data_IF_026366785953
#
_entry.id   IF_026366785953
#
_cell.length_a   1.000
_cell.length_b   1.000
_cell.length_c   1.000
_cell.angle_alpha   90.00
_cell.angle_beta   90.00
_cell.angle_gamma   90.00
#
_symmetry.space_group_name_H-M   'P 1'
#
loop_
_entity.id
_entity.type
_entity.pdbx_description
1 polymer ?
#
# COMPACT_ATOMS: atom_id res chain seq x y z
N UNK A 1 -22.55 42.46 -22.71
CA UNK A 1 -22.82 40.46 -22.60
C UNK A 1 -21.42 39.89 -22.85
N UNK A 2 -21.27 39.72 -21.68
CA UNK A 2 -19.94 38.72 -21.65
C UNK A 2 -20.04 37.08 -21.82
N UNK A 3 -19.32 36.41 -22.68
CA UNK A 3 -19.24 34.99 -23.23
C UNK A 3 -17.82 34.66 -22.10
N UNK A 4 -17.91 33.77 -21.55
CA UNK A 4 -17.07 32.83 -20.76
C UNK A 4 -16.48 31.36 -21.69
N UNK A 5 -15.66 30.93 -22.39
CA UNK A 5 -15.01 30.04 -23.12
C UNK A 5 -14.85 28.79 -21.53
N UNK A 6 -15.61 27.80 -21.57
CA UNK A 6 -15.14 27.15 -20.90
C UNK A 6 -14.11 25.96 -21.24
N UNK A 7 -12.90 26.39 -20.40
CA UNK A 7 -11.79 25.32 -20.15
C UNK A 7 -12.35 23.99 -20.07
N UNK A 8 -12.04 23.48 -20.78
CA UNK A 8 -11.92 21.63 -19.93
C UNK A 8 -10.45 21.07 -20.10
N UNK A 9 -10.26 21.41 -18.85
CA UNK A 9 -8.97 20.36 -18.30
C UNK A 9 -9.67 19.16 -18.77
N UNK A 10 -8.77 18.59 -20.34
CA UNK A 10 -8.67 17.21 -19.99
C UNK A 10 -7.79 16.82 -19.14
N UNK A 11 -7.85 16.04 -18.08
CA UNK A 11 -6.86 15.09 -17.09
C UNK A 11 -6.51 14.44 -18.25
N UNK A 12 -5.06 14.61 -18.83
CA UNK A 12 -4.67 12.86 -19.26
C UNK A 12 -4.72 12.17 -18.49
N UNK A 13 -5.81 11.46 -17.99
CA UNK A 13 -5.46 10.14 -17.58
C UNK A 13 -4.19 9.23 -18.26
N UNK A 14 -3.46 9.69 -18.04
CA UNK A 14 -1.94 8.30 -18.07
C UNK A 14 -2.67 7.54 -17.86
N UNK A 15 -2.04 6.13 -18.52
CA UNK A 15 -2.65 4.56 -18.34
C UNK A 15 -2.51 4.51 -16.72
N UNK A 16 -3.05 4.44 -15.92
CA UNK A 16 -3.10 3.41 -14.60
C UNK A 16 -1.81 2.50 -14.54
N UNK A 17 -0.53 3.27 -13.67
CA UNK A 17 0.40 2.15 -13.43
C UNK A 17 0.00 0.67 -13.24
N UNK A 18 0.01 -0.58 -13.28
CA UNK A 18 -0.62 -1.45 -12.28
C UNK A 18 0.05 -1.00 -10.96
N UNK A 19 -0.56 -1.12 -9.75
CA UNK A 19 0.07 -1.09 -8.49
C UNK A 19 1.04 -1.70 -8.33
N UNK A 20 2.37 -1.46 -8.17
CA UNK A 20 3.76 -2.40 -8.17
C UNK A 20 4.03 -2.84 -6.63
N UNK A 21 4.12 -3.76 -6.36
CA UNK A 21 4.26 -4.42 -5.41
C UNK A 21 6.03 -4.66 -5.55
N UNK A 22 6.88 -4.36 -4.29
CA UNK A 22 7.64 -5.07 -3.93
C UNK A 22 8.18 -5.30 -2.93
N UNK A 23 9.02 -6.58 -3.27
CA UNK A 23 9.34 -7.50 -1.41
C UNK A 23 10.81 -7.52 -1.89
N UNK A 24 11.52 -7.54 -0.85
CA UNK A 24 12.59 -8.27 -0.85
C UNK A 24 13.39 -8.62 0.69
N UNK A 25 13.74 -9.84 0.59
CA UNK A 25 13.94 -10.90 1.75
C UNK A 25 15.46 -10.65 1.87
N UNK A 26 16.23 -9.64 0.87
CA UNK A 26 17.83 -10.06 1.02
C UNK A 26 18.23 -11.67 1.53
N UNK A 27 17.79 -12.32 0.99
CA UNK A 27 18.33 -14.04 1.27
C UNK A 27 19.71 -14.41 0.18
N UNK A 28 19.05 -13.43 -0.91
CA UNK A 28 19.98 -13.82 -2.32
C UNK A 28 21.24 -12.81 -1.82
N UNK A 29 21.87 -12.54 -0.74
CA UNK A 29 22.78 -11.60 -0.04
C UNK A 29 23.31 -10.64 -1.04
N UNK A 30 22.43 -9.72 -1.94
CA UNK A 30 22.69 -7.85 -2.87
C UNK A 30 21.03 -7.34 -2.29
N UNK A 31 21.35 -6.23 -2.92
CA UNK A 31 20.17 -5.16 -3.24
C UNK A 31 20.34 -4.78 -4.71
N UNK A 32 20.09 -5.84 -5.50
CA UNK A 32 19.70 -5.45 -7.01
C UNK A 32 18.19 -4.92 -6.97
N UNK A 33 17.95 -3.93 -7.63
CA UNK A 33 17.27 -2.92 -8.28
C UNK A 33 16.91 -1.87 -6.98
N UNK A 34 17.87 -1.97 -5.91
CA UNK A 34 18.15 -0.15 -4.95
C UNK A 34 18.77 0.43 -5.72
N UNK A 35 19.09 1.65 -5.21
CA UNK A 35 19.58 2.68 -5.41
C UNK A 35 20.22 3.33 -3.92
N UNK A 36 21.36 3.19 -4.04
CA UNK A 36 22.38 3.60 -2.57
C UNK A 36 22.41 5.30 -2.51
N UNK A 37 21.91 5.41 -1.42
CA UNK A 37 21.50 6.60 -1.01
C UNK A 37 23.02 7.26 0.02
N UNK A 38 24.40 7.60 -0.65
CA UNK A 38 25.09 7.37 -0.03
C UNK A 38 25.50 9.00 -0.05
N UNK A 39 25.42 10.00 -0.05
CA UNK A 39 25.57 11.31 0.11
C UNK A 39 26.84 11.84 -0.17
N UNK A 40 27.39 11.28 1.28
CA UNK A 40 29.10 12.03 1.63
C UNK A 40 29.81 11.49 0.69
N UNK A 41 29.48 10.61 -0.07
CA UNK A 41 30.67 9.41 -0.69
C UNK A 41 31.79 10.21 -1.46
N UNK A 42 31.46 11.21 -2.53
CA UNK A 42 32.38 12.05 -2.89
C UNK A 42 33.28 12.88 -2.23
N UNK A 43 33.09 12.94 -0.49
CA UNK A 43 33.92 13.60 0.24
C UNK A 43 34.34 12.73 0.88
N UNK A 44 34.77 11.45 0.53
CA UNK A 44 35.52 10.52 1.61
C UNK A 44 34.80 9.73 2.70
N UNK A 45 33.39 10.23 2.74
CA UNK A 45 32.50 9.11 4.05
C UNK A 45 31.69 8.71 3.12
N UNK A 46 32.40 7.03 2.08
CA UNK A 46 30.55 6.49 1.71
C UNK A 46 30.43 5.81 2.65
N UNK A 47 28.49 5.33 2.86
CA UNK A 47 28.03 4.40 3.39
C UNK A 47 28.64 2.82 3.26
N UNK A 48 28.66 1.92 3.64
CA UNK A 48 29.23 1.00 3.87
C UNK A 48 27.80 0.05 3.79
N UNK A 49 27.41 -0.56 1.79
CA UNK A 49 26.13 -1.56 2.73
C UNK A 49 26.92 -3.10 2.47
N UNK A 50 26.18 -3.84 3.31
CA UNK A 50 26.73 -5.30 3.35
C UNK A 50 26.17 -6.20 3.44
N UNK A 51 26.10 -7.69 3.51
CA UNK A 51 24.81 -8.84 3.55
C UNK A 51 25.35 -9.47 4.56
N UNK A 52 25.17 -8.99 6.03
CA UNK A 52 25.66 -10.02 7.33
C UNK A 52 25.01 -11.41 7.11
N UNK A 53 25.59 -12.43 7.10
CA UNK A 53 25.38 -13.63 7.24
C UNK A 53 24.87 -14.22 5.89
N UNK A 54 24.57 -13.24 5.04
CA UNK A 54 23.98 -13.15 3.30
C UNK A 54 22.86 -13.28 3.42
N UNK A 55 22.30 -12.72 4.08
CA UNK A 55 20.65 -12.85 4.32
C UNK A 55 20.25 -11.95 4.99
N UNK A 56 20.65 -10.39 5.11
CA UNK A 56 20.37 -9.33 5.67
C UNK A 56 21.04 -8.09 4.98
N UNK A 57 20.27 -7.26 5.55
CA UNK A 57 20.43 -5.61 4.36
C UNK A 57 20.99 -4.44 6.06
N UNK A 58 22.56 -4.66 5.75
CA UNK A 58 23.13 -3.72 6.85
C UNK A 58 23.65 -2.23 5.74
N UNK A 59 23.27 -1.08 6.89
CA UNK A 59 23.76 -0.02 6.07
C UNK A 59 24.66 0.83 7.49
N UNK A 60 25.63 1.29 7.05
CA UNK A 60 26.53 1.92 7.97
C UNK A 60 26.80 2.95 7.33
N UNK A 61 26.67 3.82 8.07
CA UNK A 61 27.37 5.42 7.45
C UNK A 61 28.30 6.09 8.30
N UNK A 62 29.51 6.20 7.57
CA UNK A 62 30.63 6.73 9.07
C UNK A 62 30.61 7.96 9.05
N UNK A 63 31.10 8.39 10.08
CA UNK A 63 30.87 10.17 10.62
C UNK A 63 31.03 11.23 9.19
N UNK A 64 30.08 12.31 8.89
CA UNK A 64 30.72 13.28 8.07
C UNK A 64 31.94 14.06 8.42
N UNK A 65 32.36 14.27 7.08
CA UNK A 65 33.69 14.57 7.18
C UNK A 65 34.01 16.06 7.78
N UNK A 66 32.88 16.84 7.07
CA UNK A 66 32.59 18.40 7.30
C UNK A 66 31.12 18.50 7.87
N UNK A 67 30.49 18.40 8.91
CA UNK A 67 29.26 18.52 9.15
C UNK A 67 28.83 19.98 9.52
N UNK A 68 29.29 21.27 9.40
CA UNK A 68 29.02 22.42 8.99
C UNK A 68 28.49 22.58 7.65
N UNK A 69 29.32 22.10 6.69
CA UNK A 69 29.04 22.21 5.42
C UNK A 69 28.03 21.37 4.47
N UNK A 70 27.66 20.36 4.67
CA UNK A 70 27.45 18.97 4.16
C UNK A 70 26.40 18.14 5.18
N UNK A 71 26.03 18.97 6.66
CA UNK A 71 25.22 18.22 7.53
C UNK A 71 25.61 17.25 7.90
N UNK A 72 25.47 16.04 9.23
CA UNK A 72 25.52 14.72 9.91
C UNK A 72 25.24 14.05 8.80
N UNK A 73 25.81 13.17 9.48
CA UNK A 73 26.08 11.65 8.50
C UNK A 73 24.54 11.05 8.65
N UNK A 74 24.11 10.81 6.99
CA UNK A 74 23.05 9.78 7.20
C UNK A 74 23.22 8.81 5.73
N UNK A 75 22.74 7.84 5.44
CA UNK A 75 22.91 6.54 4.99
C UNK A 75 21.41 5.73 4.46
N UNK A 76 21.28 5.33 3.59
CA UNK A 76 20.55 4.58 3.31
C UNK A 76 20.18 4.02 1.71
N UNK A 77 18.97 3.22 1.30
CA UNK A 77 18.31 3.04 -0.17
C UNK A 77 17.31 3.21 -0.40
N UNK A 78 16.60 3.22 -1.74
CA UNK A 78 15.58 3.46 -2.13
C UNK A 78 15.57 2.28 -3.27
N UNK A 79 13.69 2.45 -3.38
CA UNK A 79 13.73 1.64 -4.98
C UNK A 79 13.33 3.06 -5.95
N UNK A 80 14.27 3.05 -6.64
CA UNK A 80 13.89 4.15 -8.25
C UNK A 80 12.98 4.20 -8.75
N UNK A 81 12.60 3.13 -9.11
CA UNK A 81 11.68 2.78 -9.98
C UNK A 81 10.26 2.58 -9.94
N UNK A 82 9.82 2.81 -8.58
CA UNK A 82 8.79 2.54 -7.85
C UNK A 82 7.91 3.63 -7.13
N UNK A 83 7.02 4.13 -8.09
CA UNK A 83 6.60 5.57 -7.54
C UNK A 83 5.23 4.90 -7.25
N UNK A 84 4.63 5.41 -6.12
CA UNK A 84 3.73 5.87 -5.10
C UNK A 84 2.68 6.94 -5.08
N UNK A 85 1.43 7.41 -5.26
CA UNK A 85 0.70 8.12 -5.12
C UNK A 85 -0.27 8.09 -3.89
N UNK A 86 -0.54 6.83 -3.25
CA UNK A 86 0.00 6.49 -1.96
C UNK A 86 0.51 5.39 -1.36
N UNK A 87 0.97 5.26 -0.15
CA UNK A 87 2.36 3.75 -0.06
C UNK A 87 1.75 3.49 1.45
N UNK A 88 2.36 2.24 1.25
CA UNK A 88 3.05 0.89 2.55
C UNK A 88 4.13 0.94 2.74
N UNK A 89 4.68 0.94 3.41
CA UNK A 89 6.27 0.67 3.40
C UNK A 89 6.37 -0.33 4.53
N UNK A 90 6.95 -1.39 4.58
CA UNK A 90 7.58 -2.25 5.82
C UNK A 90 9.26 -2.62 5.89
N UNK A 91 9.87 -3.04 6.77
CA UNK A 91 11.07 -3.50 6.94
C UNK A 91 11.00 -4.15 8.35
N UNK A 92 11.59 -5.03 8.50
CA UNK A 92 12.19 -5.71 9.91
C UNK A 92 13.36 -4.79 10.20
N UNK A 93 13.50 -4.60 11.02
CA UNK A 93 14.49 -4.05 11.88
C UNK A 93 15.08 -5.00 12.92
N UNK A 94 16.19 -5.35 12.68
CA UNK A 94 16.87 -6.65 12.79
C UNK A 94 18.07 -6.51 13.97
N UNK A 95 19.45 -5.84 13.55
CA UNK A 95 20.41 -5.43 14.59
C UNK A 95 20.60 -3.85 14.37
N UNK A 96 21.06 -3.55 15.74
CA UNK A 96 21.08 -1.88 15.76
C UNK A 96 22.00 -1.80 17.14
N UNK A 97 22.42 -0.48 17.67
CA UNK A 97 22.83 -0.26 19.05
C UNK A 97 22.08 0.41 19.52
N UNK A 98 21.87 0.78 20.81
CA UNK A 98 20.87 2.11 21.26
C UNK A 98 22.27 2.84 22.10
N UNK A 99 23.56 2.71 22.10
CA UNK A 99 24.53 3.32 22.40
C UNK A 99 25.23 4.25 21.40
N UNK A 100 24.19 4.24 20.38
CA UNK A 100 24.97 5.23 19.25
C UNK A 100 23.46 5.99 18.62
N UNK A 101 24.05 7.30 19.13
CA UNK A 101 22.51 8.09 18.68
C UNK A 101 22.38 8.43 17.13
N UNK A 102 21.45 7.84 16.91
CA UNK A 102 20.74 7.43 15.26
C UNK A 102 19.29 7.59 15.22
N UNK A 103 18.86 8.00 14.32
CA UNK A 103 17.38 7.62 14.08
C UNK A 103 17.91 6.05 12.84
N UNK A 104 16.75 5.31 12.92
CA UNK A 104 16.94 4.41 12.06
C UNK A 104 15.20 4.56 11.58
N UNK A 105 15.04 3.97 10.06
CA UNK A 105 13.64 3.65 10.00
C UNK A 105 13.06 3.82 8.54
N UNK A 106 11.79 3.76 7.91
CA UNK A 106 11.64 3.92 6.65
C UNK A 106 11.24 5.29 6.13
N UNK A 107 11.43 5.56 4.84
CA UNK A 107 11.21 6.37 4.02
C UNK A 107 10.45 6.16 2.71
N UNK A 108 9.15 7.10 2.96
CA UNK A 108 8.21 6.99 2.02
C UNK A 108 8.07 8.42 1.07
N UNK A 109 7.01 8.18 -0.09
CA UNK A 109 6.91 9.57 -0.90
C UNK A 109 7.99 9.76 -1.50
N UNK A 110 9.55 9.20 -1.52
CA UNK A 110 11.11 10.22 -1.75
C UNK A 110 10.59 10.49 -3.13
N UNK A 111 11.14 12.29 -3.57
CA UNK A 111 11.35 12.63 -4.38
C UNK A 111 12.57 12.54 -4.83
N UNK A 112 13.24 13.64 -5.35
CA UNK A 112 14.74 13.61 -5.22
C UNK A 112 15.40 13.01 -4.04
N UNK A 113 16.29 12.47 -4.28
CA UNK A 113 17.57 12.15 -3.51
C UNK A 113 18.42 12.08 -3.83
N UNK A 114 19.24 12.57 -2.34
CA UNK A 114 20.38 13.03 -2.83
C UNK A 114 21.22 14.24 -1.55
N UNK A 115 22.87 14.60 -1.88
CA UNK A 115 22.90 15.65 -0.76
C UNK A 115 22.29 17.18 -1.05
N UNK A 116 21.75 17.26 -0.23
CA UNK A 116 20.57 18.74 -0.54
C UNK A 116 19.62 18.46 -0.91
N UNK A 117 19.03 17.54 -1.80
CA UNK A 117 17.80 17.40 -2.40
C UNK A 117 17.29 16.39 -1.88
N UNK A 118 17.50 15.20 -1.18
CA UNK A 118 16.33 14.38 -0.33
C UNK A 118 14.91 14.94 0.19
N UNK A 119 14.09 14.83 -0.53
CA UNK A 119 12.90 15.20 -0.02
C UNK A 119 11.65 14.11 -0.08
N UNK A 120 10.63 13.83 0.96
CA UNK A 120 9.80 13.08 1.34
C UNK A 120 9.23 13.03 2.70
N UNK A 121 8.68 11.94 3.41
CA UNK A 121 8.57 11.63 4.55
C UNK A 121 9.63 10.24 4.94
N UNK A 122 10.08 10.59 6.46
CA UNK A 122 10.53 9.88 6.87
C UNK A 122 9.79 9.64 8.44
N UNK A 123 10.08 7.93 8.46
CA UNK A 123 9.23 7.15 9.83
C UNK A 123 10.32 6.99 10.83
N UNK A 124 10.82 7.19 11.62
CA UNK A 124 12.07 6.90 12.62
C UNK A 124 12.27 6.44 13.99
N UNK A 125 12.98 5.69 14.38
CA UNK A 125 13.21 5.16 15.45
C UNK A 125 14.57 6.44 15.91
N UNK A 126 14.26 6.75 16.91
CA UNK A 126 15.67 7.72 17.40
C UNK A 126 16.20 6.74 18.63
N UNK A 127 17.45 6.40 18.62
CA UNK A 127 17.87 5.67 19.95
C UNK A 127 18.44 6.46 21.31
N UNK A 128 18.63 7.55 20.89
CA UNK A 128 19.00 8.89 21.76
C UNK A 128 18.10 9.66 21.98
N UNK A 129 16.80 9.60 21.97
CA UNK A 129 15.73 10.37 22.26
C UNK A 129 14.69 9.39 22.84
N UNK A 130 14.77 8.19 22.46
CA UNK A 130 13.87 6.76 23.05
C UNK A 130 12.10 7.28 22.35
N UNK A 131 12.16 7.38 21.15
CA UNK A 131 11.04 7.87 20.29
C UNK A 131 10.63 7.16 19.28
N UNK A 132 9.68 7.64 18.38
CA UNK A 132 9.45 7.57 17.36
C UNK A 132 8.90 8.74 16.30
N UNK A 133 9.50 9.06 15.49
CA UNK A 133 8.77 9.96 14.96
C UNK A 133 8.54 10.03 13.28
N UNK A 134 7.28 10.50 12.87
CA UNK A 134 7.27 10.95 11.70
C UNK A 134 7.61 12.29 11.22
N UNK A 135 8.01 12.69 10.23
CA UNK A 135 8.67 13.98 9.80
C UNK A 135 8.28 13.87 8.08
N UNK A 136 7.92 15.46 8.05
CA UNK A 136 8.13 15.39 6.53
C UNK A 136 10.08 16.20 6.42
N UNK A 137 10.54 15.52 5.17
CA UNK A 137 12.12 15.70 4.85
C UNK A 137 11.96 16.91 3.61
N UNK A 138 12.66 18.14 3.88
CA UNK A 138 13.17 18.93 2.14
C UNK A 138 14.12 19.15 2.38
N UNK A 139 14.63 18.84 1.69
CA UNK A 139 16.40 18.80 1.28
C UNK A 139 17.31 18.52 2.44
N UNK A 140 17.19 17.60 2.94
CA UNK A 140 17.76 16.35 4.02
C UNK A 140 16.99 17.49 5.37
N UNK A 141 16.86 18.52 5.63
CA UNK A 141 16.28 18.81 6.66
C UNK A 141 14.96 18.31 7.29
N UNK A 142 14.86 17.30 8.36
CA UNK A 142 13.42 17.05 8.83
C UNK A 142 12.44 17.98 9.60
N UNK A 143 11.30 17.95 9.65
CA UNK A 143 10.27 18.66 10.25
C UNK A 143 9.58 17.80 10.66
N UNK A 144 9.07 17.72 12.48
CA UNK A 144 8.28 16.66 12.89
C UNK A 144 6.79 16.69 12.40
N UNK A 145 6.33 15.42 12.26
CA UNK A 145 4.71 16.01 11.86
C UNK A 145 4.08 15.44 13.14
N UNK A 146 4.57 14.25 13.92
CA UNK A 146 4.11 13.22 15.13
C UNK A 146 5.00 12.56 15.65
N UNK A 147 5.17 12.12 16.92
CA UNK A 147 6.23 11.29 17.84
C UNK A 147 4.73 10.49 18.85
N UNK A 148 5.76 9.49 19.45
CA UNK A 148 5.63 8.84 20.13
C UNK A 148 6.66 8.04 20.95
N UNK A 149 6.26 7.95 22.46
CA UNK A 149 7.75 7.66 23.13
C UNK A 149 7.80 5.90 23.24
N UNK A 150 9.08 5.60 22.75
CA UNK A 150 9.23 3.83 22.58
C UNK A 150 10.95 3.77 22.74
N UNK A 151 10.98 3.04 23.79
CA UNK A 151 12.77 2.23 23.92
C UNK A 151 12.56 0.83 23.24
N UNK A 152 12.95 0.17 22.01
CA UNK A 152 13.22 -1.29 21.32
C UNK A 152 14.47 -1.62 22.26
N UNK A 153 14.27 -2.87 22.08
CA UNK A 153 15.12 -3.87 22.80
C UNK A 153 16.36 -3.82 22.10
N UNK A 154 18.22 -3.68 21.92
CA UNK A 154 18.55 -4.09 20.73
C UNK A 154 18.60 -5.95 21.34
N UNK A 155 18.87 -6.76 19.87
CA UNK A 155 18.77 -8.02 20.00
C UNK A 155 17.62 -9.13 19.71
N UNK A 156 16.11 -8.39 19.73
CA UNK A 156 14.78 -8.26 19.31
C UNK A 156 14.92 -8.11 17.54
N UNK A 157 14.03 -8.52 17.31
CA UNK A 157 13.73 -7.90 15.73
C UNK A 157 11.93 -7.30 16.10
N UNK A 158 11.87 -6.54 14.90
CA UNK A 158 10.96 -5.52 14.79
C UNK A 158 10.06 -5.18 13.69
N UNK A 159 9.12 -5.55 13.22
CA UNK A 159 8.54 -4.73 11.98
C UNK A 159 8.69 -3.05 12.09
N UNK A 160 8.37 -2.42 11.05
CA UNK A 160 8.34 -1.15 11.27
C UNK A 160 7.40 -0.99 9.75
N UNK A 161 6.23 -0.33 10.30
CA UNK A 161 5.29 -0.14 9.01
C UNK A 161 5.24 1.28 8.63
N UNK A 162 4.98 1.76 8.00
CA UNK A 162 4.86 3.55 7.34
C UNK A 162 3.72 3.01 5.98
N UNK A 163 2.50 4.07 6.79
CA UNK A 163 1.81 4.34 5.82
C UNK A 163 1.73 5.74 5.55
N UNK A 164 1.19 6.09 4.21
CA UNK A 164 -0.02 7.69 3.49
C UNK A 164 -0.55 8.00 2.71
N UNK A 165 -1.40 7.93 2.85
CA UNK A 165 -2.55 8.12 1.95
C UNK A 165 -2.67 10.32 1.76
N UNK A 166 -2.88 10.51 0.62
CA UNK A 166 -3.30 11.92 -0.14
C UNK A 166 -4.14 12.09 -0.87
N UNK A 167 -5.50 12.84 -0.63
CA UNK A 167 -6.53 13.04 -0.94
C UNK A 167 -6.17 14.51 -1.84
N UNK A 168 -6.03 14.58 -3.14
CA UNK A 168 -5.75 15.47 -4.22
C UNK A 168 -6.92 16.96 -4.12
N UNK A 169 -7.84 16.59 -3.85
CA UNK A 169 -8.99 17.14 -4.13
C UNK A 169 -8.96 17.93 -2.70
N UNK A 170 -8.61 17.55 -1.88
CA UNK A 170 -8.69 18.19 -0.49
C UNK A 170 -7.01 19.05 -0.47
N UNK A 171 -5.99 18.45 -0.30
CA UNK A 171 -4.72 18.64 0.02
C UNK A 171 -4.65 18.24 1.14
N UNK A 172 -4.78 17.30 1.42
CA UNK A 172 -4.97 16.65 2.80
C UNK A 172 -4.18 15.06 2.57
N UNK A 173 -2.95 15.00 4.02
CA UNK A 173 -2.32 13.84 3.85
C UNK A 173 -2.74 13.56 5.16
N UNK A 174 -2.58 11.93 5.36
CA UNK A 174 -2.62 11.56 6.52
C UNK A 174 -1.51 10.50 6.31
N UNK A 175 -0.85 10.37 8.00
CA UNK A 175 0.73 9.65 7.81
C UNK A 175 0.22 8.47 9.09
N UNK A 176 0.51 7.06 8.85
CA UNK A 176 0.82 6.61 10.68
C UNK A 176 1.81 5.74 10.02
N UNK A 177 2.59 5.67 11.22
CA UNK A 177 3.64 4.86 11.53
C UNK A 177 3.43 3.88 12.85
N UNK A 178 3.74 2.72 12.34
CA UNK A 178 3.76 1.77 13.34
C UNK A 178 4.85 0.61 13.61
N UNK A 179 5.13 -0.04 15.19
CA UNK A 179 6.13 -0.64 15.37
C UNK A 179 5.34 -1.75 16.15
N UNK A 180 5.68 -3.29 15.50
CA UNK A 180 5.42 -4.59 15.71
C UNK A 180 6.57 -5.09 16.29
N UNK A 181 6.58 -6.14 17.31
CA UNK A 181 7.60 -7.19 17.57
C UNK A 181 7.33 -8.25 16.70
N UNK A 182 8.25 -9.17 16.25
CA UNK A 182 8.27 -10.23 14.89
C UNK A 182 7.30 -11.23 15.70
N UNK A 183 7.43 -11.52 17.16
CA UNK A 183 6.57 -12.09 17.21
C UNK A 183 5.00 -12.25 17.50
N UNK A 184 5.05 -11.47 17.44
CA UNK A 184 2.97 -10.44 17.36
C UNK A 184 3.38 -9.31 16.63
N UNK A 185 2.48 -9.08 15.62
CA UNK A 185 2.17 -8.41 14.02
C UNK A 185 0.74 -8.01 14.50
N UNK A 186 -0.37 -8.74 14.98
CA UNK A 186 -1.35 -7.86 15.17
C UNK A 186 -1.49 -6.82 16.54
N UNK A 187 -0.58 -6.95 17.18
CA UNK A 187 -0.34 -5.70 18.34
C UNK A 187 0.47 -4.70 18.67
N UNK A 188 0.35 -3.56 18.04
CA UNK A 188 1.14 -2.83 18.17
C UNK A 188 1.80 -2.16 19.24
N UNK A 189 3.29 -2.00 19.38
CA UNK A 189 3.88 -1.37 20.30
C UNK A 189 3.74 -0.39 20.52
N UNK A 190 4.14 0.52 19.48
CA UNK A 190 3.20 2.10 19.23
C UNK A 190 3.02 2.64 17.97
N UNK A 191 1.93 3.66 17.89
CA UNK A 191 1.43 4.34 16.84
C UNK A 191 1.77 5.74 16.71
N UNK A 192 2.70 5.83 15.82
CA UNK A 192 2.48 7.36 15.31
C UNK A 192 1.07 8.37 14.26
N UNK A 193 0.48 9.30 14.24
CA UNK A 193 0.14 9.95 13.29
C UNK A 193 0.78 10.86 13.05
N UNK A 194 0.46 11.29 11.49
CA UNK A 194 0.84 12.63 11.20
C UNK A 194 0.32 13.87 10.03
N UNK A 195 0.21 15.07 9.98
CA UNK A 195 -0.79 14.93 8.86
C UNK A 195 -0.05 16.01 7.55
N UNK A 196 0.41 16.06 6.57
CA UNK A 196 0.74 16.61 5.81
C UNK A 196 0.38 16.50 4.01
N UNK A 197 0.58 17.72 3.55
CA UNK A 197 0.15 17.32 1.64
C UNK A 197 1.60 17.45 1.04
N UNK A 198 2.68 17.93 1.54
CA UNK A 198 3.81 18.37 0.52
C UNK A 198 4.98 17.29 0.08
N UNK A 199 4.46 16.52 -0.30
CA UNK A 199 5.20 15.30 -1.24
C UNK A 199 3.81 14.08 -1.51
N UNK A 200 3.09 14.18 -2.27
CA UNK A 200 2.09 13.48 -2.16
C UNK A 200 1.84 11.71 -2.82
N UNK A 201 3.52 12.26 -3.92
CA UNK A 201 3.78 10.82 -4.70
C UNK A 201 5.45 10.73 -4.21
N UNK A 202 5.97 9.71 -4.52
CA UNK A 202 7.24 9.07 -4.37
C UNK A 202 7.82 7.92 -4.54
N UNK A 203 8.58 7.35 -4.14
CA UNK A 203 9.55 6.25 -4.45
C UNK A 203 9.78 5.88 -2.56
N UNK A 204 9.98 4.75 -1.90
CA UNK A 204 9.90 4.20 -0.81
C UNK A 204 11.69 3.60 -0.81
N UNK A 205 11.62 3.43 0.48
CA UNK A 205 13.27 3.36 0.86
C UNK A 205 13.42 2.93 2.74
N UNK A 206 14.63 2.92 3.27
CA UNK A 206 15.24 2.42 4.07
C UNK A 206 16.24 3.70 4.45
N UNK A 207 16.03 3.59 5.95
CA UNK A 207 17.52 4.64 6.36
C UNK A 207 18.05 5.01 7.67
N UNK A 208 19.10 5.58 7.67
CA UNK A 208 19.49 5.52 8.80
C UNK A 208 20.52 7.34 8.72
N UNK A 209 20.45 7.87 9.75
CA UNK A 209 20.46 9.20 10.53
C UNK A 209 20.92 9.40 11.34
N UNK A 210 22.15 10.64 11.84
CA UNK A 210 22.09 11.00 13.46
C UNK A 210 21.94 12.62 13.42
N UNK A 211 21.64 13.29 14.02
CA UNK A 211 21.88 14.49 14.67
C UNK A 211 23.30 15.14 15.12
N UNK A 212 24.53 14.45 15.86
CA UNK A 212 25.51 14.66 16.07
C UNK A 212 26.27 14.85 14.79
N UNK A 213 27.13 15.88 15.16
CA UNK A 213 28.43 16.27 14.26
C UNK A 213 29.23 15.24 14.08
N UNK A 214 29.75 14.30 15.14
CA UNK A 214 30.81 13.27 14.70
C UNK A 214 30.04 12.30 15.01
N UNK A 215 28.59 11.62 14.59
CA UNK A 215 27.93 10.81 14.99
C UNK A 215 27.93 9.69 13.83
N UNK A 216 28.62 8.07 13.91
CA UNK A 216 28.15 7.23 12.92
C UNK A 216 26.35 7.01 13.17
N UNK A 217 26.26 5.55 11.88
CA UNK A 217 24.96 5.68 12.14
C UNK A 217 25.14 3.33 11.82
N UNK A 218 24.68 2.70 12.13
CA UNK A 218 24.68 1.24 12.15
C UNK A 218 23.24 0.98 12.55
N UNK A 219 22.53 0.18 10.80
CA UNK A 219 21.37 -0.44 11.37
C UNK A 219 21.38 -1.53 10.25
N UNK A 220 20.78 -2.84 10.75
CA UNK A 220 20.69 -3.88 9.74
C UNK A 220 19.25 -4.47 9.27
N UNK A 221 18.61 -4.27 8.18
CA UNK A 221 17.19 -4.56 8.03
C UNK A 221 16.78 -5.38 6.98
N UNK A 222 15.53 -6.51 7.09
CA UNK A 222 14.90 -7.66 6.91
C UNK A 222 13.76 -7.50 5.98
N UNK A 223 13.31 -8.60 5.06
CA UNK A 223 11.89 -8.28 4.83
C UNK A 223 11.36 -7.57 4.15
N UNK A 224 11.80 -6.38 3.32
CA UNK A 224 11.69 -5.54 2.57
C UNK A 224 9.90 -5.29 2.24
N UNK A 225 9.13 -4.71 2.13
CA UNK A 225 7.71 -4.85 1.37
C UNK A 225 7.53 -3.21 1.37
N UNK A 226 6.80 -3.14 0.16
CA UNK A 226 6.39 -1.95 -0.17
C UNK A 226 4.67 -1.76 -1.73
N UNK A 227 3.73 -1.13 -1.07
CA UNK A 227 2.66 -1.57 -1.87
C UNK A 227 2.24 0.51 -2.17
N UNK A 228 0.92 0.40 -2.59
CA UNK A 228 0.23 1.42 -2.81
C UNK A 228 -0.88 1.15 -2.06
N UNK A 229 -1.26 -0.07 -1.30
CA UNK A 229 -2.45 -0.81 -0.35
C UNK A 229 -1.87 -0.49 0.79
N UNK A 230 -3.22 0.98 1.33
CA UNK A 230 -2.96 1.62 2.85
C UNK A 230 -4.30 1.02 3.47
N UNK A 231 -4.01 1.88 4.29
CA UNK A 231 -5.18 1.51 5.63
C UNK A 231 -4.39 2.69 6.89
N UNK A 232 -4.54 3.63 6.58
CA UNK A 232 -4.17 4.73 7.68
C UNK A 232 -4.75 4.86 9.27
N UNK A 233 -6.36 5.01 8.84
CA UNK A 233 -7.13 4.86 10.11
C UNK A 233 -7.20 3.49 10.78
N UNK A 234 -7.06 2.17 10.07
CA UNK A 234 -7.11 1.49 10.75
C UNK A 234 -7.96 0.63 11.38
N UNK A 235 -8.84 0.39 10.32
CA UNK A 235 -10.10 0.08 10.63
C UNK A 235 -10.41 -1.47 9.78
N UNK A 236 -9.47 -1.45 9.45
CA UNK A 236 -9.36 -2.95 8.48
C UNK A 236 -9.87 -2.64 6.91
N UNK A 237 -10.62 -1.42 6.52
CA UNK A 237 -10.91 -1.21 5.15
C UNK A 237 -9.67 -0.35 4.03
N UNK A 238 -9.65 -0.34 2.86
CA UNK A 238 -8.49 0.19 2.51
C UNK A 238 -8.85 1.29 2.61
N UNK A 239 -8.01 2.73 2.51
CA UNK A 239 -8.20 4.05 1.92
C UNK A 239 -8.79 4.71 1.16
N UNK A 240 -7.99 3.76 -0.20
CA UNK A 240 -8.46 3.94 -2.04
C UNK A 240 -10.19 3.47 -2.33
N UNK A 241 -10.41 2.53 -1.23
CA UNK A 241 -11.87 1.95 -1.19
C UNK A 241 -12.85 2.62 -0.44
N UNK A 242 -12.44 3.19 0.75
CA UNK A 242 -13.16 4.36 1.29
C UNK A 242 -13.21 5.68 0.69
N UNK A 243 -12.34 6.25 0.13
CA UNK A 243 -12.07 7.48 -0.65
C UNK A 243 -13.48 6.74 -2.27
N UNK A 244 -13.32 6.00 -2.80
CA UNK A 244 -14.30 5.85 -4.10
C UNK A 244 -15.90 5.31 -3.88
N UNK A 245 -16.12 4.91 -2.65
CA UNK A 245 -17.41 4.09 -2.22
C UNK A 245 -18.16 5.11 -1.22
N UNK A 246 -17.12 5.62 -0.01
CA UNK A 246 -17.31 6.43 1.19
C UNK A 246 -17.13 7.74 0.46
N UNK A 247 -16.37 8.04 0.38
CA UNK A 247 -16.04 9.60 -0.26
C UNK A 247 -14.97 10.12 1.01
N UNK A 248 -14.76 9.29 2.36
CA UNK A 248 -13.65 9.89 2.67
C UNK A 248 -13.02 8.95 3.62
N UNK A 249 -12.00 8.75 4.34
CA UNK A 249 -11.71 7.91 5.36
C UNK A 249 -11.87 7.75 6.61
N UNK A 250 -12.88 8.38 7.52
CA UNK A 250 -12.94 8.30 8.79
C UNK A 250 -14.65 7.72 8.78
N UNK A 251 -15.13 7.22 7.68
CA UNK A 251 -16.16 5.75 8.58
C UNK A 251 -15.87 4.91 8.91
N UNK A 252 -16.30 4.17 10.12
CA UNK A 252 -16.02 3.44 10.62
C UNK A 252 -16.80 1.89 10.34
N UNK A 253 -15.50 0.91 10.48
CA UNK A 253 -16.03 -0.47 9.85
C UNK A 253 -17.30 -0.85 10.48
N UNK A 254 -17.62 -0.24 11.68
CA UNK A 254 -18.85 -0.76 11.94
C UNK A 254 -20.42 0.36 11.35
N UNK A 255 -19.98 1.21 11.08
CA UNK A 255 -20.96 2.00 10.29
C UNK A 255 -21.70 1.43 9.56
N UNK A 256 -23.05 2.07 8.64
CA UNK A 256 -24.09 1.20 7.83
C UNK A 256 -24.19 2.67 7.23
N UNK A 257 -23.31 2.65 5.81
CA UNK A 257 -23.63 3.63 5.23
C UNK A 257 -24.48 4.27 4.77
N UNK A 258 -25.68 3.38 4.07
CA UNK A 258 -26.73 3.58 3.46
C UNK A 258 -27.74 2.90 4.13
N UNK A 259 -27.92 2.59 5.33
CA UNK A 259 -28.66 1.51 6.63
C UNK A 259 -29.25 0.71 5.80
N UNK A 260 -28.98 -0.34 5.10
CA UNK A 260 -29.32 -1.49 4.45
C UNK A 260 -29.20 -2.86 6.07
N UNK A 261 -28.49 -2.18 6.83
CA UNK A 261 -28.18 -3.16 8.10
C UNK A 261 -27.04 -3.58 7.85
N UNK A 262 -26.18 -3.42 6.51
CA UNK A 262 -24.46 -4.12 6.95
C UNK A 262 -23.78 -3.25 7.26
N UNK A 263 -22.85 -3.61 7.73
CA UNK A 263 -21.54 -2.48 8.30
C UNK A 263 -20.91 -2.50 6.95
N UNK A 264 -20.10 -1.03 7.16
CA UNK A 264 -19.06 -0.90 6.00
C UNK A 264 -17.82 -1.88 5.72
N UNK A 265 -17.53 -2.51 6.73
CA UNK A 265 -16.60 -3.47 6.60
C UNK A 265 -17.07 -4.94 6.36
N UNK A 266 -18.42 -5.03 6.41
CA UNK A 266 -19.33 -6.46 6.04
C UNK A 266 -19.46 -6.27 4.01
N UNK A 267 -19.27 -4.97 3.86
CA UNK A 267 -19.29 -4.49 2.31
C UNK A 267 -17.98 -4.55 1.93
N UNK A 268 -17.28 -4.06 2.37
CA UNK A 268 -15.55 -3.81 1.64
C UNK A 268 -15.51 -5.40 1.81
N UNK A 269 -15.48 -6.27 3.09
CA UNK A 269 -15.31 -7.64 2.73
C UNK A 269 -15.93 -8.61 1.73
N UNK A 270 -17.44 -8.21 1.53
CA UNK A 270 -18.61 -8.39 0.42
C UNK A 270 -18.50 -8.56 -0.85
N UNK A 271 -17.84 -6.83 -0.96
CA UNK A 271 -17.98 -6.48 -2.22
C UNK A 271 -18.82 -6.07 -2.74
N UNK A 272 -19.50 -5.27 -2.12
CA UNK A 272 -20.82 -5.09 -2.43
C UNK A 272 -20.97 -3.56 -2.27
N UNK A 273 -21.67 -2.54 -2.88
CA UNK A 273 -21.64 -1.27 -3.13
C UNK A 273 -21.93 -0.55 -1.58
N UNK A 274 -21.53 0.03 -0.65
CA UNK A 274 -21.93 0.57 0.89
C UNK A 274 -22.92 2.11 0.54
N UNK A 275 -23.20 2.54 -0.98
CA UNK A 275 -23.76 4.04 -0.78
C UNK A 275 -25.11 3.28 -1.60
N UNK A 276 -24.95 2.04 -2.04
CA UNK A 276 -26.82 1.32 -2.91
C UNK A 276 -27.08 0.38 -1.53
N UNK A 277 -28.44 0.39 -1.15
CA UNK A 277 -29.37 -0.13 0.01
C UNK A 277 -29.76 -1.55 -0.71
N UNK A 278 -29.06 -1.73 -1.65
CA UNK A 278 -30.09 -3.24 -2.06
C UNK A 278 -28.66 -3.63 -3.06
N UNK A 279 -27.81 -3.47 -2.87
CA UNK A 279 -25.96 -4.05 -3.13
C UNK A 279 -25.97 -4.88 -1.96
N UNK A 280 -26.43 -6.16 -1.46
CA UNK A 280 -26.36 -6.97 -0.14
C UNK A 280 -24.89 -8.01 -0.45
N UNK A 281 -23.83 -7.89 0.20
CA UNK A 281 -22.96 -8.52 0.55
C UNK A 281 -23.47 -9.66 0.84
N UNK A 282 -22.97 -10.85 0.49
CA UNK A 282 -23.18 -12.27 0.71
C UNK A 282 -25.23 -12.50 0.48
N UNK A 283 -25.61 -11.42 -0.34
CA UNK A 283 -26.72 -11.54 -1.31
C UNK A 283 -26.33 -13.25 -2.20
N UNK A 284 -27.35 -13.94 -2.15
CA UNK A 284 -26.78 -15.32 -2.67
C UNK A 284 -27.22 -15.31 -4.36
N UNK A 285 -27.61 -13.81 -4.68
CA UNK A 285 -27.40 -13.22 -6.32
C UNK A 285 -26.10 -12.72 -6.50
N UNK A 286 -25.80 -13.36 -7.35
CA UNK A 286 -24.68 -12.92 -8.31
C UNK A 286 -25.10 -11.70 -9.48
N UNK A 287 -24.48 -11.09 -8.90
CA UNK A 287 -24.48 -9.45 -9.71
C UNK A 287 -25.52 -9.82 -10.68
N UNK A 288 -25.74 -8.32 -11.47
CA UNK A 288 -26.67 -8.02 -12.77
C UNK A 288 -25.68 -9.05 -13.82
N UNK A 289 -26.42 -9.93 -14.12
CA UNK A 289 -25.83 -11.06 -14.94
C UNK A 289 -25.92 -9.87 -16.76
N UNK A 290 -24.50 -9.88 -17.01
CA UNK A 290 -24.76 -9.42 -18.55
C UNK A 290 -25.57 -10.02 -19.64
N UNK A 291 -26.56 -10.74 -20.24
CA UNK A 291 -26.43 -11.43 -21.20
C UNK A 291 -26.57 -10.76 -22.56
N UNK A 292 -25.59 -11.64 -23.23
CA UNK A 292 -25.72 -11.15 -24.89
C UNK A 292 -25.77 -12.64 -25.76
N UNK A 293 -25.84 -12.47 -26.73
CA UNK A 293 -26.36 -13.45 -27.80
C UNK A 293 -25.84 -13.07 -29.28
N UNK A 294 -24.69 -13.73 -29.64
CA UNK A 294 -24.03 -13.07 -30.71
C UNK A 294 -23.87 -14.69 -31.44
N UNK A 295 -23.88 -14.61 -33.46
CA UNK A 295 -23.57 -15.76 -33.99
C UNK A 295 -23.62 -16.94 -33.55
N UNK A 296 -25.02 -17.09 -32.59
CA UNK A 296 -25.23 -18.64 -32.15
C UNK A 296 -24.99 -18.77 -30.76
N UNK A 297 -23.95 -18.01 -29.81
CA UNK A 297 -23.33 -17.92 -29.15
C UNK A 297 -24.20 -17.25 -28.05
N UNK A 298 -24.37 -17.69 -26.69
CA UNK A 298 -24.66 -16.75 -25.26
C UNK A 298 -24.01 -16.68 -24.55
N UNK A 299 -23.57 -15.48 -24.38
CA UNK A 299 -22.66 -14.91 -23.44
C UNK A 299 -23.36 -14.64 -22.20
N UNK A 300 -22.88 -15.04 -20.67
CA UNK A 300 -23.49 -14.41 -19.47
C UNK A 300 -22.13 -14.19 -18.39
N UNK A 301 -22.39 -12.83 -18.58
CA UNK A 301 -21.21 -12.21 -17.54
C UNK A 301 -21.71 -11.65 -16.11
N UNK A 302 -20.49 -11.98 -15.65
CA UNK A 302 -20.87 -11.68 -13.58
C UNK A 302 -19.73 -11.24 -13.07
N UNK A 303 -19.59 -10.48 -11.77
CA UNK A 303 -18.65 -10.43 -10.81
C UNK A 303 -18.34 -11.56 -10.60
N UNK A 304 -16.82 -12.27 -10.18
CA UNK A 304 -16.57 -13.68 -9.34
C UNK A 304 -15.28 -12.96 -8.58
N UNK A 305 -16.11 -13.90 -7.27
CA UNK A 305 -15.25 -13.78 -6.05
C UNK A 305 -14.61 -14.48 -6.10
N UNK A 306 -13.35 -14.46 -5.23
CA UNK A 306 -12.43 -15.30 -5.07
C UNK A 306 -12.71 -16.44 -4.48
N UNK A 307 -12.09 -17.45 -4.15
CA UNK A 307 -12.77 -19.07 -3.49
C UNK A 307 -13.90 -19.36 -3.78
N UNK A 308 -14.58 -19.17 -5.04
CA UNK A 308 -16.44 -19.32 -5.53
C UNK A 308 -15.98 -20.26 -6.52
N UNK A 309 -16.48 -21.54 -6.73
CA UNK A 309 -16.93 -21.96 -7.71
C UNK A 309 -18.14 -21.78 -8.77
N UNK A 310 -18.56 -22.05 -9.64
CA UNK A 310 -19.49 -21.13 -10.49
C UNK A 310 -19.67 -22.06 -11.55
N UNK A 311 -21.28 -22.17 -11.74
CA UNK A 311 -21.77 -23.31 -12.78
C UNK A 311 -23.22 -22.22 -13.11
N UNK A 312 -23.15 -22.32 -14.33
CA UNK A 312 -24.52 -22.14 -15.57
C UNK A 312 -25.56 -23.77 -15.33
N UNK A 313 -26.72 -22.87 -15.08
CA UNK A 313 -28.09 -23.64 -14.77
C UNK A 313 -28.87 -23.54 -16.11
N UNK A 314 -29.40 -24.20 -16.61
CA UNK A 314 -31.27 -24.30 -17.50
C UNK A 314 -31.74 -24.46 -17.05
N UNK A 315 -33.22 -23.93 -17.50
CA UNK A 315 -34.39 -24.64 -17.28
C UNK A 315 -35.10 -24.24 -18.48
N UNK A 316 -36.53 -24.92 -18.80
CA UNK A 316 -37.54 -24.87 -19.60
C UNK A 316 -38.53 -24.34 -19.15
N UNK A 317 -38.64 -24.57 -17.98
CA UNK A 317 -39.77 -24.45 -16.86
C UNK A 317 -40.55 -23.09 -15.99
N UNK A 318 -38.90 -22.75 -15.83
CA UNK A 318 -38.50 -22.14 -14.34
C UNK A 318 -38.80 -23.18 -13.14
N UNK A 319 -38.86 -24.33 -13.37
CA UNK A 319 -39.07 -25.62 -12.03
C UNK A 319 -38.13 -26.13 -11.77
N UNK A 320 -37.63 -26.77 -13.37
CA UNK A 320 -36.66 -28.14 -12.73
C UNK A 320 -35.33 -26.93 -13.35
N UNK A 321 -34.40 -27.02 -12.72
CA UNK A 321 -33.39 -26.75 -12.91
C UNK A 321 -31.73 -28.33 -13.83
N UNK A 322 -31.15 -27.78 -13.89
CA UNK A 322 -29.81 -28.69 -14.50
C UNK A 322 -29.06 -28.09 -15.18
N UNK A 323 -27.88 -28.18 -14.76
CA UNK A 323 -26.42 -27.95 -15.89
C UNK A 323 -27.12 -27.71 -17.03
N UNK A 324 -26.29 -26.55 -17.08
CA UNK A 324 -26.52 -26.35 -19.11
C UNK A 324 -25.44 -27.18 -19.37
N UNK A 325 -25.94 -28.22 -20.27
CA UNK A 325 -24.95 -28.72 -21.12
C UNK A 325 -23.86 -28.13 -22.28
N UNK A 326 -22.53 -28.03 -22.10
CA UNK A 326 -21.62 -27.13 -23.06
C UNK A 326 -21.40 -26.27 -22.50
N UNK A 327 -21.56 -25.73 -21.68
CA UNK A 327 -20.78 -24.18 -21.07
C UNK A 327 -19.85 -24.28 -20.57
N UNK A 328 -19.09 -23.16 -20.86
CA UNK A 328 -17.83 -22.91 -20.51
C UNK A 328 -17.60 -21.74 -19.44
N UNK A 329 -17.12 -21.82 -18.29
CA UNK A 329 -16.66 -20.66 -17.49
C UNK A 329 -14.83 -19.97 -18.41
N UNK A 330 -15.03 -18.83 -18.54
CA UNK A 330 -13.98 -18.07 -18.97
C UNK A 330 -13.87 -16.97 -17.34
N UNK A 331 -12.59 -17.01 -17.01
CA UNK A 331 -12.50 -15.64 -15.86
C UNK A 331 -10.93 -15.20 -16.30
N UNK A 332 -11.77 -13.94 -16.08
CA UNK A 332 -10.60 -12.46 -16.46
C UNK A 332 -10.68 -11.49 -15.77
N UNK A 333 -9.50 -10.85 -15.24
CA UNK A 333 -9.59 -9.48 -13.81
C UNK A 333 -11.07 -9.72 -13.55
N UNK A 334 -11.14 -10.65 -12.59
CA UNK A 334 -12.34 -10.46 -11.82
C UNK A 334 -13.86 -11.25 -12.03
N UNK A 335 -13.96 -11.04 -13.20
CA UNK A 335 -14.97 -11.20 -13.84
C UNK A 335 -15.23 -13.01 -14.26
N UNK A 336 -16.31 -13.47 -13.80
CA UNK A 336 -16.80 -14.56 -14.80
C UNK A 336 -17.77 -14.20 -16.50
N UNK A 337 -17.49 -15.30 -16.96
CA UNK A 337 -18.07 -15.39 -18.29
C UNK A 337 -18.31 -16.67 -18.89
N UNK A 338 -19.58 -17.32 -18.55
CA UNK A 338 -20.16 -18.36 -19.18
C UNK A 338 -20.39 -17.90 -21.09
N UNK A 339 -19.91 -18.78 -21.76
CA UNK A 339 -20.26 -19.48 -23.22
C UNK A 339 -21.00 -20.57 -23.49
N UNK A 340 -22.24 -20.63 -23.53
CA UNK A 340 -22.92 -21.63 -24.38
C UNK A 340 -23.25 -21.54 -25.72
N UNK A 341 -23.10 -22.52 -26.32
CA UNK A 341 -23.67 -22.67 -27.75
C UNK A 341 -25.46 -22.75 -27.61
N UNK A 342 -26.18 -21.98 -28.45
CA UNK A 342 -27.64 -21.42 -28.14
C UNK A 342 -28.48 -22.31 -30.02
N UNK A 343 -27.77 -22.80 -30.64
CA UNK A 343 -28.15 -23.45 -32.25
C UNK A 343 -29.29 -24.19 -31.59
N UNK A 344 -30.66 -23.93 -31.74
CA UNK A 344 -32.27 -24.78 -31.79
C UNK A 344 -32.85 -24.58 -30.79
N UNK A 345 -32.65 -23.54 -29.77
CA UNK A 345 -32.85 -23.39 -28.59
C UNK A 345 -34.29 -22.50 -28.76
N UNK A 346 -35.41 -21.92 -28.74
CA UNK A 346 -36.90 -21.58 -28.83
C UNK A 346 -37.03 -20.25 -27.61
N UNK A 347 -36.57 -20.89 -26.22
CA UNK A 347 -36.81 -20.11 -25.08
C UNK A 347 -35.94 -21.07 -23.87
N UNK A 348 -35.21 -20.65 -23.10
CA UNK A 348 -34.12 -20.57 -21.91
C UNK A 348 -34.46 -19.76 -21.12
N UNK A 349 -34.25 -20.36 -19.86
CA UNK A 349 -34.48 -19.90 -18.36
C UNK A 349 -32.78 -19.97 -17.93
N UNK A 350 -32.09 -19.01 -17.61
CA UNK A 350 -30.85 -19.43 -17.15
C UNK A 350 -30.81 -18.55 -15.28
N UNK A 351 -29.50 -19.53 -14.83
CA UNK A 351 -28.92 -19.08 -13.61
C UNK A 351 -27.55 -19.63 -13.36
N UNK A 352 -26.83 -18.54 -12.61
CA UNK A 352 -25.71 -18.87 -12.43
C UNK A 352 -25.30 -19.17 -10.99
N UNK A 353 -24.44 -20.37 -10.66
CA UNK A 353 -24.91 -20.49 -9.19
C UNK A 353 -23.65 -20.86 -8.58
N UNK A 354 -23.48 -20.17 -7.24
CA UNK A 354 -21.82 -20.14 -6.56
C UNK A 354 -21.94 -21.10 -6.00
N UNK A 355 -20.99 -21.54 -5.92
CA UNK A 355 -20.73 -22.40 -4.53
C UNK A 355 -19.13 -22.45 -3.95
N UNK A 356 -18.97 -21.96 -2.53
CA UNK A 356 -17.92 -21.91 -1.86
C UNK A 356 -17.19 -23.13 -2.05
N UNK A 357 -15.65 -23.24 -2.69
CA UNK A 357 -14.70 -23.56 -2.61
C UNK A 357 -13.94 -23.99 -1.08
#
# INVERSE_FOLDING_TARGET
MKRYLPVLILPLLGPCLPAQIVQDDFNDGNDAGWERYSPLASFGAPVAFSFPEGNRYRVQAPASPNPGAFGPTRGGSHRPNVVYEAFRVEADLIDWDNDIGQDIGLLGSLGSVGLATTNGYAFSYDTSGEGLFISSVTGEAADTLGSDTITLVPGRGYRLVFQGFFAPEDFYGQLVGEVFALDDLETPLAVVFGTDFTYPSGTCGVFTSTTSDSGTTDATFDNYFSSPDTDVDRDGMADQWEVDNLGDIFWYDDEDFDEDGQTNLVEFLGGSDPADPNSLSGSLAIGPLEVGVANGELTVRFSAQAGYSYDLESSSDLQGWSPAAGAALIRENGAGTFVLPVVGQEQLYLRVVGSRE
#
